data_IF_239299759389
#
_entry.id   IF_239299759389
#
_cell.length_a   1.000
_cell.length_b   1.000
_cell.length_c   1.000
_cell.angle_alpha   90.00
_cell.angle_beta   90.00
_cell.angle_gamma   90.00
#
_symmetry.space_group_name_H-M   'P 1'
#
loop_
_entity.id
_entity.type
_entity.pdbx_description
1 polymer ?
#
# COMPACT_ATOMS: atom_id res chain seq x y z
N UNK A 1 2.20 19.59 -4.05
CA UNK A 1 0.88 18.36 -3.98
C UNK A 1 -0.19 18.94 -5.12
N UNK A 2 -1.15 20.00 -5.06
CA UNK A 2 -2.08 20.10 -5.45
C UNK A 2 -1.84 20.28 -7.42
N UNK A 3 -0.68 21.19 -7.91
CA UNK A 3 -0.20 21.16 -9.42
C UNK A 3 0.24 19.63 -9.82
N UNK A 4 0.65 18.95 -8.93
CA UNK A 4 1.07 17.12 -9.23
C UNK A 4 -0.11 16.18 -9.25
N UNK A 5 -1.31 16.85 -8.48
CA UNK A 5 -1.89 15.40 -8.70
C UNK A 5 -3.26 16.07 -9.55
N UNK A 6 -3.06 17.12 -10.62
CA UNK A 6 -3.84 17.26 -11.73
C UNK A 6 -5.45 17.69 -11.47
N UNK A 7 -5.83 18.19 -10.27
CA UNK A 7 -7.14 17.76 -9.83
C UNK A 7 -7.66 17.19 -9.63
N UNK A 8 -7.28 15.89 -9.08
CA UNK A 8 -7.86 14.52 -8.91
C UNK A 8 -7.95 14.67 -7.17
N UNK A 9 -6.90 15.14 -6.62
CA UNK A 9 -6.94 15.33 -5.39
C UNK A 9 -8.61 15.81 -4.63
N UNK A 10 -9.03 16.52 -5.40
CA UNK A 10 -10.87 17.48 -5.18
C UNK A 10 -12.02 15.88 -4.71
N UNK A 11 -11.66 15.06 -5.54
CA UNK A 11 -12.58 13.89 -5.91
C UNK A 11 -12.36 12.74 -4.92
N UNK A 12 -10.94 13.08 -4.39
CA UNK A 12 -10.78 11.54 -2.85
C UNK A 12 -11.10 11.85 -1.88
N UNK A 13 -11.57 11.17 -1.05
CA UNK A 13 -11.82 11.49 0.24
C UNK A 13 -10.17 10.85 0.77
N UNK A 14 -9.45 12.09 1.29
CA UNK A 14 -8.50 12.64 1.79
C UNK A 14 -8.18 12.16 3.37
N UNK A 15 -8.21 11.55 4.05
CA UNK A 15 -8.32 11.44 5.72
C UNK A 15 -6.78 11.59 6.17
N UNK A 16 -6.45 12.22 6.71
CA UNK A 16 -4.98 12.48 7.70
C UNK A 16 -5.37 12.28 8.91
N UNK A 17 -4.14 12.27 10.00
CA UNK A 17 -3.78 12.34 11.27
C UNK A 17 -4.64 10.53 11.81
N UNK A 18 -4.73 9.69 11.27
CA UNK A 18 -4.95 8.65 11.84
C UNK A 18 -4.06 7.56 12.56
N UNK A 19 -3.92 7.07 13.41
CA UNK A 19 -3.51 5.68 13.72
C UNK A 19 -3.01 4.41 12.96
N UNK A 20 -2.04 3.97 12.17
CA UNK A 20 -2.25 2.95 11.39
C UNK A 20 -3.38 1.25 11.72
N UNK A 21 -3.37 1.33 13.18
CA UNK A 21 -3.79 0.43 14.00
C UNK A 21 -5.43 0.79 13.65
N UNK A 22 -5.88 1.93 14.27
CA UNK A 22 -7.27 1.96 13.56
C UNK A 22 -7.61 1.99 12.37
N UNK A 23 -6.83 2.51 11.49
CA UNK A 23 -7.21 2.14 9.70
C UNK A 23 -7.30 0.72 9.52
N UNK A 24 -6.29 -0.22 10.13
CA UNK A 24 -6.33 -1.82 9.82
C UNK A 24 -7.67 -2.69 10.59
N UNK A 25 -7.54 -1.91 11.82
CA UNK A 25 -9.11 -2.12 12.42
C UNK A 25 -10.25 -2.09 11.54
N UNK A 26 -10.02 -1.00 11.33
CA UNK A 26 -11.40 -0.43 10.14
C UNK A 26 -11.56 -1.18 9.11
N UNK A 27 -10.42 -1.14 8.27
CA UNK A 27 -10.47 -2.10 7.20
C UNK A 27 -11.01 -3.81 7.30
N UNK A 28 -10.42 -4.18 8.57
CA UNK A 28 -10.73 -4.97 8.72
C UNK A 28 -12.39 -5.69 9.26
N UNK A 29 -12.83 -4.54 9.66
CA UNK A 29 -14.19 -4.97 10.60
C UNK A 29 -14.99 -4.74 8.75
N UNK A 30 -14.59 -3.64 7.54
CA UNK A 30 -15.35 -3.60 6.65
C UNK A 30 -14.88 -4.64 5.49
N UNK A 31 -14.07 -5.95 5.81
CA UNK A 31 -13.82 -6.86 5.01
C UNK A 31 -12.90 -5.98 3.91
N UNK A 32 -12.28 -5.39 3.93
CA UNK A 32 -11.18 -5.19 3.17
C UNK A 32 -9.59 -5.68 3.23
N UNK A 33 -9.42 -6.46 2.50
CA UNK A 33 -8.00 -7.50 2.60
C UNK A 33 -6.69 -6.49 2.62
N UNK A 34 -5.95 -6.02 3.61
CA UNK A 34 -4.50 -5.11 3.40
C UNK A 34 -3.33 -5.74 2.58
N UNK A 35 -3.26 -5.32 1.72
CA UNK A 35 -1.91 -5.43 1.08
C UNK A 35 -0.48 -4.69 1.26
N UNK A 36 0.07 -5.07 1.64
CA UNK A 36 1.47 -4.15 2.05
C UNK A 36 2.55 -4.24 0.94
N UNK A 37 3.09 -3.11 0.43
CA UNK A 37 4.31 -3.51 -0.40
C UNK A 37 5.42 -3.47 0.50
N UNK A 38 6.45 -4.91 -0.55
CA UNK A 38 7.97 -4.95 0.43
C UNK A 38 8.55 -5.84 -1.07
N UNK A 39 9.70 -5.16 -0.26
CA UNK A 39 10.73 -6.13 -1.50
C UNK A 39 11.02 -7.60 -1.11
N UNK A 40 11.07 -7.36 -0.05
CA UNK A 40 11.39 -8.82 0.96
C UNK A 40 10.15 -10.04 1.25
N UNK A 41 10.49 -11.18 0.96
CA UNK A 41 9.03 -12.43 1.51
C UNK A 41 7.77 -11.84 0.89
N UNK A 42 7.49 -11.84 -0.21
CA UNK A 42 6.15 -10.81 -0.86
C UNK A 42 6.05 -11.90 -2.40
N UNK A 43 4.61 -11.77 -2.69
CA UNK A 43 4.35 -12.44 -3.70
C UNK A 43 4.63 -11.59 -5.16
N UNK A 44 4.53 -11.99 -6.14
CA UNK A 44 4.34 -10.62 -7.39
C UNK A 44 3.11 -10.59 -7.39
N UNK A 45 3.42 -8.80 -7.18
CA UNK A 45 1.69 -8.07 -7.39
C UNK A 45 0.74 -8.85 -8.44
N UNK A 46 1.76 -9.04 -9.83
CA UNK A 46 0.52 -9.11 -10.88
C UNK A 46 0.15 -10.86 -10.73
N UNK A 47 0.24 -11.42 -9.47
CA UNK A 47 0.09 -13.14 -9.40
C UNK A 47 -0.64 -13.08 -8.58
N UNK A 48 -0.30 -11.79 -7.74
CA UNK A 48 -1.63 -11.94 -6.26
C UNK A 48 -2.91 -11.88 -6.60
N UNK A 49 -3.71 -12.59 -5.95
CA UNK A 49 -5.32 -12.27 -6.06
C UNK A 49 -5.45 -11.02 -5.21
N UNK A 50 -6.11 -10.11 -6.62
CA UNK A 50 -5.99 -9.09 -5.96
C UNK A 50 -7.95 -8.51 -6.13
N UNK A 51 -8.66 -10.12 -6.24
CA UNK A 51 -9.96 -9.88 -6.19
C UNK A 51 -10.65 -9.12 -5.14
N UNK A 52 -11.48 -8.13 -5.30
CA UNK A 52 -12.67 -8.09 -3.88
C UNK A 52 -12.38 -6.86 -3.25
N UNK A 53 -12.29 -6.41 -2.19
CA UNK A 53 -11.82 -5.25 -1.57
C UNK A 53 -10.47 -5.28 -0.65
N UNK A 54 -10.09 -4.28 -2.00
CA UNK A 54 -8.47 -4.41 -1.35
C UNK A 54 -7.87 -3.30 -0.39
N UNK A 55 -7.03 -2.86 0.68
CA UNK A 55 -6.49 -1.58 1.09
C UNK A 55 -5.18 -2.37 0.97
N UNK A 56 -4.48 -0.74 -0.21
CA UNK A 56 -2.75 -1.19 0.09
C UNK A 56 -2.55 -0.36 0.96
N UNK A 57 -0.90 -0.59 1.59
CA UNK A 57 -0.17 0.14 2.37
C UNK A 57 1.28 0.24 1.12
N UNK A 58 0.93 2.02 1.01
CA UNK A 58 2.51 2.47 0.37
C UNK A 58 3.09 2.91 1.65
N UNK A 59 4.39 2.62 1.95
CA UNK A 59 4.99 3.31 2.28
C UNK A 59 6.34 4.32 1.40
N UNK A 60 7.19 5.22 2.34
CA UNK A 60 7.82 6.05 1.64
C UNK A 60 9.01 5.64 0.75
N UNK A 61 9.93 6.08 0.23
CA UNK A 61 10.16 6.01 -0.98
C UNK A 61 11.66 5.45 0.06
N UNK A 62 12.27 5.80 1.12
CA UNK A 62 13.16 6.21 1.54
C UNK A 62 13.21 4.76 2.54
N UNK A 63 12.05 4.33 2.97
CA UNK A 63 12.10 3.26 4.25
C UNK A 63 11.07 2.27 4.03
N UNK A 64 10.19 2.30 2.88
CA UNK A 64 8.88 1.40 2.76
C UNK A 64 7.89 1.89 3.58
N UNK A 65 7.03 0.41 4.09
CA UNK A 65 6.31 0.22 5.03
C UNK A 65 6.82 -0.24 6.24
N UNK A 66 6.69 0.17 7.39
CA UNK A 66 7.30 -0.32 8.54
C UNK A 66 7.07 -1.46 8.90
N UNK A 67 8.02 -2.28 9.50
CA UNK A 67 7.39 -3.98 9.60
C UNK A 67 6.78 -4.24 10.52
N UNK A 68 6.26 -3.52 11.34
CA UNK A 68 4.81 -3.50 12.29
C UNK A 68 3.46 -3.75 11.04
N UNK A 69 3.84 -3.26 9.86
CA UNK A 69 2.43 -2.78 9.18
C UNK A 69 2.98 -4.38 8.58
N UNK A 70 3.92 -4.19 7.66
CA UNK A 70 4.24 -5.32 6.58
C UNK A 70 3.34 -6.64 7.49
N UNK A 71 3.92 -7.08 8.95
CA UNK A 71 3.47 -8.12 9.71
C UNK A 71 1.88 -8.18 9.81
N UNK A 72 1.08 -7.16 9.75
CA UNK A 72 0.14 -6.78 10.42
C UNK A 72 -0.74 -6.50 8.71
N UNK A 73 -0.53 -6.70 7.88
CA UNK A 73 -1.15 -6.83 6.66
C UNK A 73 -1.57 -8.07 6.27
N UNK A 74 -2.80 -8.37 5.75
CA UNK A 74 -3.24 -9.74 4.91
C UNK A 74 -2.48 -10.68 3.72
N UNK A 75 -2.00 -9.72 2.91
CA UNK A 75 -0.74 -10.43 2.31
C UNK A 75 0.25 -9.15 1.70
N UNK A 76 1.52 -9.66 1.53
CA UNK A 76 2.87 -9.12 1.26
C UNK A 76 2.45 -8.98 -0.45
N UNK A 77 2.88 -7.85 -1.15
CA UNK A 77 3.53 -8.07 -2.73
C UNK A 77 4.42 -6.99 -2.63
N UNK A 78 5.34 -7.66 -3.95
CA UNK A 78 6.24 -6.91 -4.55
C UNK A 78 5.69 -6.55 -6.05
N UNK A 79 6.66 -5.11 -6.84
CA UNK A 79 6.37 -5.08 -8.14
C UNK A 79 7.58 -5.40 -8.29
N UNK A 80 7.03 -6.75 -9.29
CA UNK A 80 8.23 -6.88 -10.11
C UNK A 80 8.91 -5.44 -11.30
N UNK A 81 10.31 -5.39 -11.16
CA UNK A 81 11.00 -4.57 -11.58
C UNK A 81 12.22 -5.56 -12.85
N UNK A 82 11.59 -5.84 -13.91
CA UNK A 82 12.58 -6.26 -14.99
C UNK A 82 14.00 -5.38 -15.38
N UNK A 83 15.27 -5.60 -14.63
CA UNK A 83 16.32 -4.80 -14.64
C UNK A 83 17.32 -4.81 -13.53
N UNK A 84 18.15 -3.73 -13.74
CA UNK A 84 18.64 -3.45 -12.43
C UNK A 84 18.47 -2.10 -11.64
N UNK A 85 17.17 -1.65 -11.56
CA UNK A 85 16.33 -0.88 -11.16
C UNK A 85 15.83 -1.42 -9.77
N UNK A 86 16.70 -0.31 -8.67
CA UNK A 86 16.03 -0.73 -6.89
C UNK A 86 14.92 -0.32 -7.03
N UNK A 87 14.62 0.95 -7.71
CA UNK A 87 13.25 1.73 -7.03
C UNK A 87 12.61 2.57 -8.38
N UNK A 88 11.30 2.31 -8.23
CA UNK A 88 10.05 3.35 -8.87
C UNK A 88 9.51 4.23 -8.26
N UNK A 89 9.72 5.71 -8.43
CA UNK A 89 9.12 6.96 -7.72
C UNK A 89 7.53 6.71 -7.52
N UNK A 90 7.41 7.26 -5.73
CA UNK A 90 6.14 7.80 -5.92
C UNK A 90 6.01 8.58 -5.35
#
# INVERSE_FOLDING_TARGET
MVRATMGSLFHLPLVQHLAAEEVLSWCSRQGFRTVATCLEGASDLYRADLSGKQAFLLGNEANGVTPALQQAAAERVYIPMPGKAESMNV
#
